data_IF_866505513449
#
_entry.id   IF_866505513449
#
_cell.length_a   1.000
_cell.length_b   1.000
_cell.length_c   1.000
_cell.angle_alpha   90.00
_cell.angle_beta   90.00
_cell.angle_gamma   90.00
#
_symmetry.space_group_name_H-M   'P 1'
#
loop_
_entity.id
_entity.type
_entity.pdbx_description
1 polymer ?
#
# COMPACT_ATOMS: atom_id res chain seq x y z
N UNK A 1 -11.83 22.85 -14.91
CA UNK A 1 -10.86 21.96 -16.00
C UNK A 1 -11.36 20.79 -15.30
N UNK A 2 -11.62 19.40 -15.81
CA UNK A 2 -11.98 18.52 -15.05
C UNK A 2 -10.74 17.63 -14.72
N UNK A 3 -9.88 16.75 -13.60
CA UNK A 3 -8.76 16.50 -13.12
C UNK A 3 -9.38 15.07 -13.81
N UNK A 4 -8.47 14.39 -14.51
CA UNK A 4 -8.45 13.72 -15.38
C UNK A 4 -8.22 12.28 -14.48
N UNK A 5 -8.19 12.47 -13.43
CA UNK A 5 -7.67 11.10 -12.75
C UNK A 5 -9.13 11.08 -12.19
N UNK A 6 -9.63 11.80 -11.51
CA UNK A 6 -11.33 12.25 -10.56
C UNK A 6 -12.07 11.37 -12.04
N UNK A 7 -12.29 11.96 -13.60
CA UNK A 7 -13.13 11.00 -14.50
C UNK A 7 -13.25 9.71 -14.38
N UNK A 8 -11.96 8.97 -14.32
CA UNK A 8 -11.64 7.61 -14.66
C UNK A 8 -11.91 7.01 -12.89
N UNK A 9 -11.63 7.56 -11.72
CA UNK A 9 -12.27 7.03 -10.70
C UNK A 9 -14.14 7.40 -10.96
N UNK A 10 -14.58 7.98 -11.33
CA UNK A 10 -16.07 8.36 -11.13
C UNK A 10 -16.74 7.41 -12.26
N UNK A 11 -15.56 6.51 -13.67
CA UNK A 11 -16.51 6.04 -14.39
C UNK A 11 -16.09 4.43 -14.03
N UNK A 12 -14.95 4.38 -12.26
CA UNK A 12 -14.73 2.52 -12.28
C UNK A 12 -15.85 2.33 -10.63
N UNK A 13 -16.61 3.44 -10.32
CA UNK A 13 -17.51 3.41 -9.62
C UNK A 13 -16.83 3.03 -8.32
N UNK A 14 -15.94 2.68 -8.10
CA UNK A 14 -15.35 2.27 -6.91
C UNK A 14 -16.52 2.14 -5.17
N UNK A 15 -16.88 1.01 -4.92
CA UNK A 15 -17.78 0.62 -3.82
C UNK A 15 -17.19 0.84 -2.61
N UNK A 16 -16.30 0.60 -2.55
CA UNK A 16 -15.41 0.42 -1.09
C UNK A 16 -14.01 0.67 -1.15
N UNK A 17 -13.17 1.87 -0.39
CA UNK A 17 -12.18 2.68 0.00
C UNK A 17 -11.91 1.94 1.21
N UNK A 18 -11.17 0.59 1.67
CA UNK A 18 -10.72 0.09 2.90
C UNK A 18 -9.29 1.25 3.20
N UNK A 19 -9.66 1.80 4.02
CA UNK A 19 -7.85 2.27 4.48
C UNK A 19 -7.97 2.08 5.79
N UNK A 20 -6.86 1.77 5.92
CA UNK A 20 -5.48 1.28 7.44
C UNK A 20 -4.59 2.15 7.53
N UNK A 21 -4.09 2.53 9.09
CA UNK A 21 -3.13 2.93 9.20
C UNK A 21 -1.52 1.74 9.43
N UNK A 22 -0.86 1.80 8.66
CA UNK A 22 0.35 1.01 8.75
C UNK A 22 1.87 1.64 9.21
N UNK A 23 2.00 1.41 10.47
CA UNK A 23 3.25 1.97 10.88
C UNK A 23 4.47 0.99 11.00
N UNK A 24 5.87 1.49 10.93
CA UNK A 24 7.04 0.61 11.19
C UNK A 24 8.03 1.45 12.18
N UNK A 25 8.92 0.27 12.70
CA UNK A 25 9.68 1.39 13.89
C UNK A 25 11.09 -0.06 13.82
N UNK A 26 12.10 0.82 14.14
CA UNK A 26 13.65 0.03 14.41
C UNK A 26 13.52 -1.08 13.06
N UNK A 27 14.18 -2.20 13.70
CA UNK A 27 14.15 -3.04 12.13
C UNK A 27 12.97 -4.01 12.06
N UNK A 28 12.37 -3.88 11.14
CA UNK A 28 11.09 -4.17 10.27
C UNK A 28 11.11 -4.38 8.97
N UNK A 29 10.22 -5.59 8.41
CA UNK A 29 10.05 -5.52 6.85
C UNK A 29 8.98 -6.58 6.92
N UNK A 30 8.06 -6.12 5.82
CA UNK A 30 6.94 -7.52 5.40
C UNK A 30 6.79 -7.32 3.89
N UNK A 31 6.32 -9.00 3.78
CA UNK A 31 6.18 -9.38 2.39
C UNK A 31 4.62 -9.79 1.86
N UNK A 32 4.31 -8.80 1.31
CA UNK A 32 2.86 -9.20 0.90
C UNK A 32 3.16 -10.12 -0.49
N UNK A 33 1.59 -11.29 -0.32
CA UNK A 33 1.90 -11.45 -1.79
C UNK A 33 1.05 -10.94 -2.76
N UNK A 34 0.80 -11.34 -4.00
CA UNK A 34 -0.19 -11.14 -5.19
C UNK A 34 -1.16 -10.92 -4.53
N UNK A 35 -1.98 -9.37 -4.35
CA UNK A 35 -3.06 -9.12 -4.21
C UNK A 35 -4.56 -9.35 -4.81
N UNK A 36 -4.01 -8.85 -6.33
CA UNK A 36 -4.85 -8.91 -7.11
C UNK A 36 -5.90 -7.49 -7.60
N UNK A 37 -6.12 -6.63 -5.80
CA UNK A 37 -7.00 -5.35 -6.17
C UNK A 37 -5.85 -4.59 -6.53
N UNK A 38 -6.69 -3.37 -6.94
CA UNK A 38 -5.66 -2.09 -6.91
C UNK A 38 -5.61 -1.40 -5.83
N UNK A 39 -4.27 -1.12 -5.16
CA UNK A 39 -4.10 -0.62 -4.13
C UNK A 39 -3.32 1.24 -3.84
N UNK A 40 -3.46 1.67 -3.05
CA UNK A 40 -2.77 3.07 -2.54
C UNK A 40 -1.94 3.16 -1.36
N UNK A 41 -0.83 3.59 -1.06
CA UNK A 41 -0.50 3.89 0.04
C UNK A 41 -0.30 5.65 -0.11
N UNK A 42 -0.36 6.30 1.05
CA UNK A 42 0.13 7.80 1.51
C UNK A 42 1.17 7.77 2.33
N UNK A 43 2.82 7.78 2.27
CA UNK A 43 3.51 8.12 3.29
C UNK A 43 3.17 9.50 4.13
N UNK A 44 3.14 9.50 5.36
CA UNK A 44 1.89 10.22 6.35
C UNK A 44 3.86 11.13 7.19
N UNK A 45 4.20 10.33 7.63
CA UNK A 45 5.46 10.79 8.55
C UNK A 45 6.85 9.36 7.93
N UNK A 46 8.18 9.92 8.11
CA UNK A 46 8.99 9.27 8.02
C UNK A 46 8.93 8.40 6.44
N UNK A 47 10.46 7.53 6.35
CA UNK A 47 10.73 7.02 5.29
C UNK A 47 10.07 5.58 5.24
N UNK A 48 10.10 5.05 4.46
CA UNK A 48 10.32 3.37 3.86
C UNK A 48 11.11 3.33 2.04
N UNK A 49 12.20 1.68 2.36
CA UNK A 49 12.24 0.71 1.43
C UNK A 49 11.12 0.32 0.75
N UNK A 50 10.38 0.72 -0.58
CA UNK A 50 8.94 -0.34 -1.55
C UNK A 50 10.22 -0.72 -2.10
N UNK A 51 9.78 -2.14 -2.70
CA UNK A 51 10.19 -3.15 -3.54
C UNK A 51 8.83 -3.86 -4.00
N UNK A 52 8.45 -3.52 -5.53
CA UNK A 52 7.56 -4.10 -5.88
C UNK A 52 8.02 -5.06 -6.88
N UNK A 53 7.15 -6.15 -7.27
CA UNK A 53 7.56 -7.42 -8.41
C UNK A 53 8.11 -6.50 -9.63
N UNK A 54 8.66 -6.87 -10.22
CA UNK A 54 8.84 -6.38 -11.43
C UNK A 54 9.66 -5.00 -12.04
N UNK A 55 10.16 -4.06 -10.71
CA UNK A 55 10.01 -3.07 -10.58
C UNK A 55 11.39 -2.80 -9.85
N UNK A 56 12.04 -1.64 -10.21
CA UNK A 56 13.03 -1.10 -9.25
C UNK A 56 12.54 -0.18 -8.24
N UNK A 57 13.35 -0.96 -6.77
CA UNK A 57 13.15 -0.41 -5.02
C UNK A 57 13.10 1.15 -5.31
N UNK A 58 12.15 1.62 -4.50
CA UNK A 58 11.91 3.25 -4.24
C UNK A 58 11.99 3.15 -2.90
N UNK A 59 12.20 4.44 -2.56
CA UNK A 59 12.61 4.84 -1.29
C UNK A 59 11.18 6.24 -1.50
N UNK A 60 10.09 5.80 -0.30
CA UNK A 60 9.09 6.20 -0.27
C UNK A 60 9.31 7.69 1.47
N UNK A 61 9.09 8.57 0.82
CA UNK A 61 9.34 9.43 2.12
C UNK A 61 7.75 10.63 2.31
N UNK A 62 7.56 11.12 3.55
CA UNK A 62 6.41 11.92 3.58
C UNK A 62 5.73 12.59 2.50
N UNK A 63 5.03 12.46 2.21
CA UNK A 63 4.00 13.24 1.17
C UNK A 63 4.27 12.61 -0.19
N UNK A 64 4.31 11.16 -0.34
CA UNK A 64 4.91 10.46 -1.27
C UNK A 64 3.93 9.65 -1.53
N UNK A 65 2.82 9.53 -2.61
CA UNK A 65 2.03 8.92 -3.31
C UNK A 65 2.26 7.63 -3.91
N UNK A 66 1.69 6.43 -3.67
CA UNK A 66 1.95 5.03 -4.76
C UNK A 66 0.66 4.77 -4.54
N UNK A 67 0.41 4.76 -5.97
CA UNK A 67 -1.24 3.53 -6.95
C UNK A 67 -0.24 2.55 -7.26
N UNK A 68 -0.94 1.78 -7.20
CA UNK A 68 -0.75 0.06 -7.54
C UNK A 68 -2.34 0.08 -8.71
N UNK A 69 -2.27 0.22 -10.00
CA UNK A 69 -3.44 -0.11 -10.47
C UNK A 69 -4.03 -1.80 -10.43
N UNK A 70 -3.00 -2.35 -10.06
CA UNK A 70 -2.92 -4.01 -10.16
C UNK A 70 -2.05 -4.36 -8.86
N UNK A 71 -2.23 -4.66 -7.59
CA UNK A 71 -1.39 -5.16 -6.39
C UNK A 71 -0.28 -6.22 -6.93
N UNK A 72 1.16 -6.74 -7.31
CA UNK A 72 1.75 -7.38 -7.43
C UNK A 72 2.29 -7.90 -5.79
N UNK A 73 2.76 -8.94 -6.04
CA UNK A 73 3.39 -8.74 -4.87
C UNK A 73 4.55 -7.76 -4.37
N UNK A 74 4.64 -7.60 -3.02
CA UNK A 74 5.67 -6.24 -3.10
C UNK A 74 6.06 -6.11 -1.62
N UNK A 75 7.19 -5.69 -1.32
CA UNK A 75 7.91 -5.98 0.17
C UNK A 75 8.22 -4.62 0.48
N UNK A 76 7.47 -4.00 2.01
CA UNK A 76 8.49 -2.75 2.70
C UNK A 76 8.71 -3.14 3.30
N UNK A 77 10.08 -2.63 3.92
CA UNK A 77 11.14 -2.25 4.66
C UNK A 77 11.60 -0.94 5.46
N UNK A 78 12.51 -0.82 7.06
CA UNK A 78 12.99 -0.11 7.14
C UNK A 78 14.58 0.09 6.08
N UNK A 79 15.31 0.85 6.74
CA UNK A 79 16.59 0.77 6.05
C UNK A 79 17.28 -0.38 6.92
N UNK A 80 17.05 -0.85 8.05
CA UNK A 80 17.95 -1.54 8.53
C UNK A 80 18.07 -3.04 7.63
N UNK A 81 19.24 -4.13 7.66
CA UNK A 81 19.01 -5.19 7.23
C UNK A 81 17.93 -6.21 7.75
N UNK A 82 17.37 -6.64 7.28
CA UNK A 82 15.73 -7.77 7.92
C UNK A 82 15.55 -8.63 7.16
N UNK A 83 15.00 -10.01 7.33
CA UNK A 83 14.23 -10.65 6.91
C UNK A 83 13.03 -10.17 6.61
N UNK A 84 11.61 -10.30 5.55
CA UNK A 84 10.73 -9.46 6.04
C UNK A 84 10.01 -10.75 6.31
N UNK A 85 8.85 -10.09 7.13
CA UNK A 85 7.64 -11.24 7.68
C UNK A 85 6.52 -11.42 6.63
N UNK A 86 6.34 -12.18 6.31
CA UNK A 86 4.95 -12.74 4.80
C UNK A 86 4.13 -12.56 5.68
N UNK A 87 3.53 -11.57 4.79
CA UNK A 87 2.20 -11.14 5.10
C UNK A 87 1.33 -11.54 3.98
N UNK A 88 -0.58 -12.46 4.76
CA UNK A 88 -1.57 -12.71 3.50
C UNK A 88 -1.91 -11.39 3.78
N UNK A 89 -2.21 -11.10 2.49
CA UNK A 89 -3.43 -9.52 1.90
C UNK A 89 -4.74 -9.74 2.34
N UNK A 90 -5.14 -10.86 2.50
CA UNK A 90 -6.35 -11.24 2.75
C UNK A 90 -6.65 -11.46 4.42
N UNK A 91 -5.88 -11.75 4.96
CA UNK A 91 -5.73 -11.26 6.70
C UNK A 91 -5.83 -10.08 7.17
N UNK A 92 -4.64 -9.39 5.86
CA UNK A 92 -4.68 -7.77 6.27
C UNK A 92 -5.43 -7.13 6.02
N UNK A 93 -6.79 -7.68 5.40
CA UNK A 93 -7.83 -6.59 4.69
C UNK A 93 -8.81 -6.73 6.37
N UNK A 94 -8.95 -7.63 7.44
CA UNK A 94 -9.74 -7.99 8.02
C UNK A 94 -9.54 -6.86 9.15
N UNK A 95 -8.24 -6.52 9.05
CA UNK A 95 -7.63 -5.54 10.79
C UNK A 95 -8.34 -4.10 10.09
N UNK A 96 -9.09 -3.88 11.32
CA UNK A 96 -10.01 -2.44 11.42
C UNK A 96 -8.66 -1.34 11.72
N UNK A 97 -7.68 -2.17 13.07
CA UNK A 97 -6.70 -0.95 13.70
C UNK A 97 -5.31 -0.82 12.55
N UNK A 98 -4.67 0.12 13.31
CA UNK A 98 -3.20 0.21 12.35
C UNK A 98 -2.24 -0.53 12.87
N UNK A 99 -1.65 -1.30 11.65
CA UNK A 99 -0.87 -2.34 11.56
C UNK A 99 0.42 -1.85 12.07
N UNK A 100 0.99 -2.27 13.02
CA UNK A 100 2.54 -1.93 13.34
C UNK A 100 3.12 -2.84 12.98
N UNK A 101 4.39 -2.78 12.12
CA UNK A 101 5.53 -3.35 12.16
C UNK A 101 7.21 -2.98 12.64
N UNK A 102 7.58 -3.82 13.40
CA UNK A 102 8.88 -4.39 14.00
C UNK A 102 8.72 -3.44 15.27
N UNK A 103 9.39 -2.65 15.75
CA UNK A 103 9.20 -2.53 18.05
C UNK A 103 7.60 -1.95 17.82
N UNK A 104 7.08 -2.44 18.70
CA UNK A 104 5.55 -1.77 19.39
C UNK A 104 5.65 -0.88 19.72
N UNK A 105 6.28 0.04 20.50
CA UNK A 105 6.20 0.91 21.74
C UNK A 105 7.16 2.05 21.11
N UNK A 106 7.21 3.06 20.92
CA UNK A 106 8.07 4.47 20.86
C UNK A 106 7.55 5.00 19.71
N UNK A 107 8.30 6.04 19.25
CA UNK A 107 7.74 6.80 17.64
C UNK A 107 8.43 5.74 16.75
N UNK A 108 7.08 5.90 15.20
CA UNK A 108 7.48 5.06 14.36
C UNK A 108 8.13 5.85 13.25
N UNK A 109 9.62 4.95 13.11
CA UNK A 109 10.52 5.55 11.09
C UNK A 109 9.19 5.28 10.32
N UNK A 110 8.29 4.86 10.33
CA UNK A 110 7.78 5.29 9.07
C UNK A 110 5.86 5.02 9.79
N UNK A 111 5.35 6.34 9.02
CA UNK A 111 3.31 6.09 9.26
C UNK A 111 2.90 6.58 7.68
N UNK A 112 2.05 4.98 7.57
CA UNK A 112 1.52 5.57 6.11
C UNK A 112 -0.23 5.40 6.55
N UNK A 113 -1.10 5.32 5.31
CA UNK A 113 -2.36 5.44 5.50
C UNK A 113 -2.40 4.67 3.98
N UNK A 114 -2.58 3.27 3.95
CA UNK A 114 -2.63 2.32 2.89
C UNK A 114 -4.17 1.57 2.66
N UNK A 115 -4.31 1.51 1.44
CA UNK A 115 -5.84 1.38 1.43
C UNK A 115 -6.16 0.24 -0.17
N UNK A 116 -7.11 0.01 -0.38
CA UNK A 116 -7.61 -0.63 -1.66
C UNK A 116 -8.93 -0.65 -2.13
N UNK A 117 -8.80 -0.95 -3.52
CA UNK A 117 -10.48 -0.59 -3.96
C UNK A 117 -10.84 -1.55 -4.14
N UNK A 118 -12.67 -1.78 -4.34
CA UNK A 118 -13.32 -3.25 -4.65
C UNK A 118 -14.21 -2.84 -5.52
N UNK A 119 -14.09 -3.45 -6.66
CA UNK A 119 -14.86 -2.77 -8.06
C UNK A 119 -15.99 -3.85 -8.41
N UNK A 120 -17.14 -3.65 -8.79
CA UNK A 120 -18.04 -4.48 -9.13
C UNK A 120 -18.02 -4.15 -10.56
N UNK A 121 -17.97 -5.52 -11.45
CA UNK A 121 -17.80 -5.97 -12.81
C UNK A 121 -16.61 -5.89 -13.69
N UNK A 122 -17.17 -5.96 -14.84
CA UNK A 122 -15.80 -6.47 -15.76
C UNK A 122 -14.85 -5.32 -16.43
N UNK A 123 -15.39 -3.49 -15.51
CA UNK A 123 -14.38 -2.66 -16.34
C UNK A 123 -13.40 -2.55 -14.90
N UNK A 124 -12.78 -3.59 -14.22
CA UNK A 124 -11.73 -3.38 -13.12
C UNK A 124 -10.43 -3.27 -14.10
N UNK A 125 -10.69 -3.33 -15.63
CA UNK A 125 -9.43 -3.41 -16.31
C UNK A 125 -9.01 -2.41 -16.84
N UNK A 126 -9.66 -1.37 -16.23
CA UNK A 126 -9.72 0.15 -17.16
C UNK A 126 -8.86 0.76 -15.98
N UNK A 127 -8.30 0.76 -15.01
CA UNK A 127 -6.93 0.97 -13.92
C UNK A 127 -5.57 0.28 -14.43
N UNK A 128 -5.86 -0.61 -14.99
CA UNK A 128 -4.82 -1.84 -15.56
C UNK A 128 -3.96 -1.37 -16.74
N UNK A 129 -5.08 -0.11 -17.54
CA UNK A 129 -5.20 -0.12 -19.10
C UNK A 129 -3.93 1.67 -18.73
N UNK A 130 -3.99 2.26 -17.57
CA UNK A 130 -2.77 3.25 -17.24
C UNK A 130 -2.00 3.08 -17.13
#
# INVERSE_FOLDING_TARGET
MVDPLSEVIALLRPRAVFTKGISGAGRWGVRYADFGHPSFAVVIEGACLLAVDGQPPLTLEAGDFVLLPKTPGFTMTGFEPVVPTLIDPNLAMAATEEVRHGQQDGPPDLRMLGGYFLFDGEDSGLLVSL
#
